data_IF_888119012535
#
_entry.id   IF_888119012535
#
_cell.length_a   1.000
_cell.length_b   1.000
_cell.length_c   1.000
_cell.angle_alpha   90.00
_cell.angle_beta   90.00
_cell.angle_gamma   90.00
#
_symmetry.space_group_name_H-M   'P 1'
#
loop_
_entity.id
_entity.type
_entity.pdbx_description
1 polymer ?
#
# COMPACT_ATOMS: atom_id res chain seq x y z
N UNK A 1 -91.04 -45.07 -11.07
CA UNK A 1 -91.74 -45.13 -9.84
C UNK A 1 -91.70 -43.81 -9.24
N UNK A 2 -92.66 -43.38 -9.36
CA UNK A 2 -93.51 -42.35 -8.53
C UNK A 2 -92.91 -41.24 -8.05
N UNK A 3 -93.29 -40.01 -7.96
CA UNK A 3 -94.20 -39.05 -8.32
C UNK A 3 -93.93 -37.84 -7.07
N UNK A 4 -93.86 -36.57 -7.72
CA UNK A 4 -95.16 -35.34 -7.48
C UNK A 4 -95.13 -35.14 -5.59
N UNK A 5 -95.25 -33.74 -5.56
CA UNK A 5 -96.22 -32.95 -5.82
C UNK A 5 -95.36 -31.40 -5.39
N UNK A 6 -95.72 -30.57 -6.23
CA UNK A 6 -96.19 -29.13 -5.61
C UNK A 6 -96.66 -28.78 -4.31
N UNK A 7 -96.59 -27.53 -4.08
CA UNK A 7 -97.46 -26.20 -3.59
C UNK A 7 -96.57 -24.77 -3.41
N UNK A 8 -97.57 -24.57 -3.93
CA UNK A 8 -97.03 -22.78 -3.84
C UNK A 8 -97.70 -21.95 -2.81
N UNK A 9 -96.99 -20.57 -2.68
CA UNK A 9 -97.62 -19.67 -2.00
C UNK A 9 -97.58 -19.04 -0.94
N UNK A 10 -96.96 -17.91 -0.79
CA UNK A 10 -97.42 -16.57 -1.25
C UNK A 10 -96.37 -15.21 -1.08
N UNK A 11 -96.09 -14.28 -1.11
CA UNK A 11 -95.84 -12.91 -1.12
C UNK A 11 -96.48 -12.64 0.72
N UNK A 12 -94.99 -11.90 1.02
CA UNK A 12 -95.14 -10.62 1.97
C UNK A 12 -94.06 -9.49 1.67
N UNK A 13 -94.33 -7.87 1.10
CA UNK A 13 -93.33 -7.04 1.26
C UNK A 13 -92.83 -7.00 2.70
N UNK A 14 -90.76 -6.45 2.32
CA UNK A 14 -90.11 -5.17 3.32
C UNK A 14 -88.85 -5.70 3.15
N UNK A 15 -88.53 -4.64 3.05
CA UNK A 15 -87.07 -3.59 4.26
C UNK A 15 -86.27 -3.92 2.91
N UNK A 16 -85.85 -3.02 2.34
CA UNK A 16 -84.55 -3.12 1.60
C UNK A 16 -83.55 -2.32 2.44
N UNK A 17 -82.55 -2.90 2.46
CA UNK A 17 -81.01 -2.42 3.23
C UNK A 17 -80.18 -3.22 2.29
N UNK A 18 -79.13 -2.11 2.12
CA UNK A 18 -78.55 -2.20 1.09
C UNK A 18 -77.33 -2.12 1.52
N UNK A 19 -76.34 -3.80 2.13
CA UNK A 19 -74.97 -3.86 2.78
C UNK A 19 -74.01 -3.65 1.67
N UNK A 20 -73.38 -2.30 1.40
CA UNK A 20 -72.19 -1.86 0.44
C UNK A 20 -71.15 -2.49 1.14
N UNK A 21 -70.51 -4.42 0.52
CA UNK A 21 -69.41 -4.46 0.58
C UNK A 21 -68.22 -3.85 -0.11
N UNK A 22 -67.53 -3.13 0.49
CA UNK A 22 -66.31 -2.69 0.49
C UNK A 22 -65.48 -3.14 -0.28
N UNK A 23 -65.38 -4.69 -1.17
CA UNK A 23 -63.85 -5.18 -1.09
C UNK A 23 -62.82 -3.63 -1.17
N UNK A 24 -61.95 -4.03 -0.09
CA UNK A 24 -60.50 -3.54 0.35
C UNK A 24 -59.56 -4.66 -0.80
N UNK A 25 -59.15 -4.21 -1.98
CA UNK A 25 -58.24 -4.60 -2.73
C UNK A 25 -56.73 -4.26 -2.18
N UNK A 26 -56.33 -4.62 -1.27
CA UNK A 26 -54.87 -4.57 -0.43
C UNK A 26 -53.95 -5.13 -1.70
N UNK A 27 -53.69 -3.84 -2.53
CA UNK A 27 -52.74 -4.09 -3.42
C UNK A 27 -50.89 -3.85 -2.42
N UNK A 28 -50.40 -5.36 -2.28
CA UNK A 28 -49.06 -5.59 -1.79
C UNK A 28 -48.31 -5.22 -3.10
N UNK A 29 -48.00 -4.21 -3.37
CA UNK A 29 -46.33 -3.40 -3.72
C UNK A 29 -45.40 -4.07 -3.28
N UNK A 30 -45.50 -5.65 -3.51
CA UNK A 30 -44.30 -5.86 -3.63
C UNK A 30 -42.65 -5.11 -4.55
N UNK A 31 -42.47 -4.35 -3.64
CA UNK A 31 -41.11 -3.49 -4.17
C UNK A 31 -40.29 -4.37 -3.78
N UNK A 32 -40.00 -4.66 -5.37
CA UNK A 32 -38.90 -6.00 -5.68
C UNK A 32 -37.60 -4.44 -5.42
N UNK A 33 -37.23 -4.29 -4.34
CA UNK A 33 -35.83 -3.35 -4.47
C UNK A 33 -35.18 -4.47 -4.74
N UNK A 34 -34.45 -4.55 -6.12
CA UNK A 34 -33.07 -5.10 -6.20
C UNK A 34 -32.00 -4.53 -5.34
N UNK A 35 -31.44 -5.37 -4.69
CA UNK A 35 -30.54 -4.84 -3.59
C UNK A 35 -29.35 -4.44 -4.09
N UNK A 36 -29.27 -3.19 -3.32
CA UNK A 36 -28.54 -1.90 -3.42
C UNK A 36 -27.01 -2.36 -3.67
N UNK A 37 -26.26 -2.82 -4.74
CA UNK A 37 -24.96 -3.01 -4.77
C UNK A 37 -24.40 -2.48 -3.97
N UNK A 38 -24.39 -2.72 -2.62
CA UNK A 38 -23.14 -1.97 -1.80
C UNK A 38 -21.41 -1.60 -2.29
N UNK A 39 -21.54 -0.30 -2.11
CA UNK A 39 -20.22 -0.26 -2.94
C UNK A 39 -18.97 -0.71 -2.15
N UNK A 40 -18.02 -1.31 -2.49
CA UNK A 40 -16.69 -1.43 -2.06
C UNK A 40 -16.45 -0.64 -0.82
N UNK A 41 -15.75 -1.00 0.29
CA UNK A 41 -15.56 -0.51 1.39
C UNK A 41 -13.61 0.77 1.03
N UNK A 42 -13.81 0.68 0.25
CA UNK A 42 -12.43 1.49 -0.30
C UNK A 42 -13.34 2.85 -0.39
N UNK A 43 -12.06 4.06 -0.37
CA UNK A 43 -12.80 5.40 -0.05
C UNK A 43 -13.80 5.65 -1.48
N UNK A 44 -13.17 5.22 -2.78
CA UNK A 44 -13.99 5.78 -3.92
C UNK A 44 -14.42 4.80 -4.46
N UNK A 45 -15.08 3.56 -3.91
CA UNK A 45 -15.87 2.52 -4.32
C UNK A 45 -15.06 1.73 -5.28
N UNK A 46 -13.89 1.75 -5.15
CA UNK A 46 -13.35 0.83 -6.74
C UNK A 46 -12.83 -0.12 -6.21
N UNK A 47 -11.89 -0.99 -6.52
CA UNK A 47 -11.50 -2.28 -6.62
C UNK A 47 -10.42 -1.74 -5.84
N UNK A 48 -9.72 -2.05 -4.79
CA UNK A 48 -8.58 -1.83 -4.33
C UNK A 48 -7.18 -1.86 -5.22
N UNK A 49 -6.18 -0.82 -4.84
CA UNK A 49 -4.90 -0.94 -6.08
C UNK A 49 -4.26 -2.04 -5.64
N UNK A 50 -3.26 -2.75 -6.38
CA UNK A 50 -2.16 -3.41 -6.69
C UNK A 50 -1.02 -3.12 -6.71
N UNK A 51 -0.73 -2.72 -5.90
CA UNK A 51 0.92 -1.72 -6.16
C UNK A 51 2.05 -2.54 -5.67
N UNK A 52 2.89 -2.52 -6.75
CA UNK A 52 3.89 -3.64 -7.12
C UNK A 52 5.34 -3.02 -6.44
N UNK A 53 5.35 -3.17 -5.08
CA UNK A 53 6.60 -2.89 -4.07
C UNK A 53 8.13 -3.16 -4.97
N UNK A 54 8.93 -2.14 -5.25
CA UNK A 54 9.94 -2.18 -5.65
C UNK A 54 10.21 -2.84 -7.04
N UNK A 55 8.72 -3.19 -7.84
CA UNK A 55 8.43 -4.54 -8.64
C UNK A 55 8.11 -5.41 -8.38
N UNK A 56 7.94 -6.58 -9.05
CA UNK A 56 8.21 -8.28 -8.57
C UNK A 56 9.41 -8.36 -7.91
N UNK A 57 9.43 -7.69 -6.87
CA UNK A 57 10.72 -7.67 -5.88
C UNK A 57 10.93 -9.21 -5.28
N UNK A 58 9.76 -10.03 -4.77
CA UNK A 58 9.94 -11.16 -4.32
C UNK A 58 10.30 -12.07 -6.11
N UNK A 59 10.44 -11.51 -7.00
CA UNK A 59 10.76 -12.48 -7.85
C UNK A 59 12.24 -12.40 -8.46
N UNK A 60 12.70 -10.71 -8.76
CA UNK A 60 13.83 -10.29 -9.50
C UNK A 60 14.34 -9.20 -8.58
N UNK A 61 15.50 -9.28 -8.42
CA UNK A 61 16.22 -7.91 -7.67
C UNK A 61 15.36 -6.67 -7.99
N UNK A 62 14.79 -5.95 -6.63
CA UNK A 62 14.28 -4.62 -6.74
C UNK A 62 14.75 -3.27 -7.69
N UNK A 63 13.82 -2.82 -8.10
CA UNK A 63 13.99 -1.59 -8.41
C UNK A 63 14.75 -1.63 -10.18
N UNK A 64 14.62 -2.79 -10.89
CA UNK A 64 14.96 -2.80 -12.17
C UNK A 64 13.82 -2.78 -13.19
N UNK A 65 14.18 -2.65 -14.56
CA UNK A 65 13.32 -2.74 -15.23
C UNK A 65 12.50 -3.81 -15.14
N UNK A 66 13.26 -4.69 -15.11
CA UNK A 66 12.84 -6.01 -15.28
C UNK A 66 11.97 -6.71 -14.50
N UNK A 67 12.40 -6.21 -13.24
CA UNK A 67 11.21 -6.33 -11.72
C UNK A 67 10.03 -5.59 -12.21
N UNK A 68 9.93 -4.49 -12.36
CA UNK A 68 8.88 -3.55 -13.12
C UNK A 68 8.09 -3.84 -13.98
N UNK A 69 8.65 -4.33 -15.50
CA UNK A 69 7.71 -4.77 -16.58
C UNK A 69 7.35 -6.64 -15.71
N UNK A 70 7.90 -7.55 -14.79
CA UNK A 70 7.56 -8.56 -14.78
C UNK A 70 6.24 -8.30 -13.49
N UNK A 71 6.28 -7.35 -12.95
CA UNK A 71 5.12 -6.98 -11.67
C UNK A 71 3.77 -6.65 -12.88
N UNK A 72 4.00 -5.84 -13.92
CA UNK A 72 2.93 -5.60 -14.74
C UNK A 72 2.60 -6.68 -15.77
N UNK A 73 3.28 -7.67 -15.92
CA UNK A 73 3.24 -9.02 -16.57
C UNK A 73 2.11 -9.82 -15.68
N UNK A 74 2.45 -9.54 -14.41
CA UNK A 74 1.90 -10.32 -13.12
C UNK A 74 0.33 -9.71 -12.73
N UNK A 75 0.01 -8.54 -13.31
CA UNK A 75 -1.20 -7.62 -13.10
C UNK A 75 -1.28 -6.38 -12.47
N UNK A 76 0.25 -5.80 -11.51
CA UNK A 76 -0.11 -5.09 -11.46
C UNK A 76 -0.60 -3.55 -11.53
N UNK A 77 -1.43 -2.72 -10.95
CA UNK A 77 -1.93 -1.74 -11.67
C UNK A 77 -1.34 -0.60 -11.47
N UNK A 78 -0.15 -0.83 -10.44
CA UNK A 78 0.84 0.31 -9.93
C UNK A 78 2.14 -0.05 -10.26
N UNK A 79 3.02 0.30 -10.28
CA UNK A 79 4.90 0.00 -10.14
C UNK A 79 5.54 1.06 -9.18
N UNK A 80 5.91 0.63 -8.05
CA UNK A 80 6.50 1.49 -7.51
C UNK A 80 7.87 1.77 -7.07
N UNK A 81 8.59 2.54 -6.92
CA UNK A 81 9.83 2.63 -6.91
C UNK A 81 10.55 3.71 -5.61
N UNK A 82 11.47 3.57 -5.19
CA UNK A 82 12.41 4.48 -4.61
C UNK A 82 13.15 5.42 -5.17
N UNK A 83 13.32 6.88 -4.73
CA UNK A 83 14.77 7.78 -4.96
C UNK A 83 15.25 8.09 -4.54
N UNK A 84 16.74 8.07 -5.19
CA UNK A 84 17.91 8.59 -4.40
C UNK A 84 18.78 9.16 -5.31
N UNK A 85 19.66 10.14 -5.34
CA UNK A 85 19.92 11.32 -5.77
C UNK A 85 21.74 10.60 -5.89
N UNK A 86 21.95 10.85 -7.24
CA UNK A 86 23.38 10.56 -7.67
C UNK A 86 24.50 11.83 -7.36
N UNK A 87 25.37 11.64 -7.46
CA UNK A 87 27.08 12.77 -7.62
C UNK A 87 26.27 14.17 -8.66
N UNK A 88 26.13 12.95 -9.82
CA UNK A 88 25.82 14.55 -10.59
C UNK A 88 23.83 14.82 -10.54
N UNK A 89 23.61 14.33 -9.90
CA UNK A 89 22.07 15.09 -9.90
C UNK A 89 20.95 14.54 -10.59
N UNK A 90 21.24 13.29 -10.90
CA UNK A 90 20.05 12.29 -11.27
C UNK A 90 19.48 11.63 -10.69
N UNK A 91 18.04 11.33 -10.53
CA UNK A 91 17.11 10.31 -9.61
C UNK A 91 17.06 9.27 -10.72
N UNK A 92 17.44 8.21 -9.17
CA UNK A 92 17.46 6.66 -9.93
C UNK A 92 17.39 5.76 -8.89
N UNK A 93 16.72 4.90 -9.05
CA UNK A 93 15.66 3.92 -8.22
C UNK A 93 17.00 3.04 -7.61
N UNK A 94 16.81 3.16 -5.66
CA UNK A 94 16.79 2.93 -5.40
C UNK A 94 16.49 2.77 -3.55
N UNK A 95 16.16 1.99 -2.69
CA UNK A 95 15.81 2.21 -1.49
C UNK A 95 16.80 2.80 -0.38
N UNK A 96 17.81 2.60 -1.08
CA UNK A 96 18.77 3.06 0.35
C UNK A 96 19.97 4.17 -0.27
N UNK A 97 20.69 5.20 -0.17
CA UNK A 97 21.44 5.88 -0.56
C UNK A 97 22.70 4.94 -0.30
N UNK A 98 22.96 4.00 0.46
CA UNK A 98 23.88 2.92 0.79
C UNK A 98 23.67 1.93 -0.50
N UNK A 99 24.77 2.27 -1.91
CA UNK A 99 24.55 1.14 -3.06
C UNK A 99 24.91 -0.30 -2.46
N UNK A 100 25.90 -0.92 -1.21
CA UNK A 100 26.19 -2.09 -0.80
C UNK A 100 24.90 -2.49 -0.53
N UNK A 101 23.81 -2.28 0.12
CA UNK A 101 22.56 -3.13 0.17
C UNK A 101 21.83 -4.04 -0.77
N UNK A 102 21.89 -3.18 -1.83
CA UNK A 102 20.95 -3.66 -2.94
C UNK A 102 21.49 -3.56 -4.60
N UNK A 103 23.14 -3.90 -4.41
CA UNK A 103 23.86 -3.44 -5.77
C UNK A 103 25.47 -4.07 -5.10
N UNK A 104 25.75 -4.68 -6.29
CA UNK A 104 27.57 -5.41 -6.18
C UNK A 104 28.89 -4.65 -6.37
N UNK A 105 28.13 -3.52 -5.90
CA UNK A 105 29.38 -2.89 -5.94
C UNK A 105 30.45 -3.26 -4.84
N UNK A 106 30.79 -3.95 -3.67
CA UNK A 106 31.28 -4.58 -3.30
C UNK A 106 32.56 -5.40 -4.37
N UNK A 107 32.36 -6.00 -5.11
CA UNK A 107 32.61 -6.33 -6.06
C UNK A 107 33.68 -5.71 -7.36
N UNK A 108 33.24 -4.75 -7.47
CA UNK A 108 34.33 -3.16 -8.02
C UNK A 108 35.57 -3.12 -7.56
N UNK A 109 36.00 -3.50 -7.63
CA UNK A 109 37.84 -2.96 -6.97
C UNK A 109 38.11 -1.45 -6.89
N UNK A 110 37.66 -1.09 -8.39
CA UNK A 110 37.74 0.57 -8.73
C UNK A 110 37.12 1.60 -7.65
N UNK A 111 36.46 0.87 -7.07
CA UNK A 111 35.30 1.97 -6.42
C UNK A 111 35.68 1.25 -4.25
N UNK A 112 36.61 0.84 -4.35
CA UNK A 112 37.14 0.34 -2.79
C UNK A 112 37.47 0.76 -1.92
N UNK A 113 38.32 2.26 -2.75
CA UNK A 113 38.87 3.37 -2.11
C UNK A 113 37.79 4.32 -1.49
N UNK A 114 36.48 4.47 -1.90
CA UNK A 114 35.20 5.36 -2.07
C UNK A 114 34.63 4.39 -0.26
N UNK A 115 34.73 3.16 -0.04
CA UNK A 115 34.22 3.04 0.94
C UNK A 115 34.21 3.61 2.60
N UNK A 116 33.34 4.11 2.93
CA UNK A 116 33.12 5.01 3.74
C UNK A 116 32.14 5.05 5.31
N UNK A 117 32.26 5.31 6.13
CA UNK A 117 31.34 5.15 7.47
C UNK A 117 30.40 6.91 7.65
N UNK A 118 29.64 6.84 7.44
CA UNK A 118 28.82 8.58 7.90
C UNK A 118 27.28 8.04 8.51
N UNK A 119 26.66 9.19 8.51
CA UNK A 119 25.05 8.88 9.27
C UNK A 119 24.07 9.46 7.94
N UNK A 120 23.01 8.48 7.89
CA UNK A 120 21.85 8.53 6.99
C UNK A 120 20.99 8.81 7.83
N UNK A 121 20.02 9.75 7.81
CA UNK A 121 19.01 10.10 8.56
C UNK A 121 19.07 10.09 9.96
N UNK A 122 20.19 9.83 10.88
CA UNK A 122 20.78 10.17 12.33
C UNK A 122 21.14 8.53 12.50
N UNK A 123 20.94 7.31 11.19
CA UNK A 123 21.79 5.98 11.59
C UNK A 123 23.33 5.90 10.96
N UNK A 124 23.96 5.32 11.71
CA UNK A 124 25.50 5.28 11.10
C UNK A 124 25.85 3.99 10.29
N UNK A 125 25.86 3.60 9.04
CA UNK A 125 26.14 3.37 7.93
C UNK A 125 27.58 2.83 7.24
N UNK A 126 27.92 1.73 6.99
CA UNK A 126 29.40 2.22 6.39
C UNK A 126 28.97 0.98 5.09
N UNK A 127 29.40 2.11 3.73
CA UNK A 127 29.33 1.32 2.55
C UNK A 127 29.74 2.20 1.29
N UNK A 128 29.11 2.33 0.35
CA UNK A 128 29.19 2.99 -0.66
C UNK A 128 28.05 3.69 -1.47
N UNK A 129 28.67 5.38 -1.44
CA UNK A 129 27.11 5.88 -1.12
C UNK A 129 26.66 6.48 -2.39
N UNK A 130 25.20 6.73 -3.09
CA UNK A 130 24.59 7.24 -4.40
C UNK A 130 25.60 8.23 -4.39
N UNK A 131 25.87 9.34 -3.76
CA UNK A 131 25.77 10.58 -3.83
C UNK A 131 27.70 11.21 -3.73
N UNK A 132 28.39 10.00 -3.89
CA UNK A 132 29.51 9.84 -4.36
C UNK A 132 29.56 9.12 -5.72
N UNK A 133 28.71 8.98 -6.53
CA UNK A 133 29.21 8.11 -7.66
C UNK A 133 28.20 9.05 -8.76
N UNK A 134 28.54 9.20 -10.16
CA UNK A 134 28.03 9.50 -11.65
C UNK A 134 26.99 8.60 -11.43
N UNK A 135 25.63 8.82 -12.77
CA UNK A 135 25.10 7.68 -13.23
C UNK A 135 25.92 6.78 -13.92
N UNK A 136 26.81 7.65 -14.62
CA UNK A 136 27.54 6.43 -15.69
C UNK A 136 28.51 5.36 -15.08
N UNK A 137 28.59 5.63 -13.73
CA UNK A 137 29.47 4.55 -12.69
C UNK A 137 28.72 3.56 -12.26
N UNK A 138 27.21 4.28 -11.74
CA UNK A 138 26.32 3.36 -11.11
C UNK A 138 25.82 2.34 -12.39
N UNK A 139 25.74 2.83 -13.64
CA UNK A 139 25.63 1.90 -14.38
C UNK A 139 26.64 0.90 -14.73
N UNK A 140 27.46 0.59 -13.91
CA UNK A 140 28.59 -0.78 -13.97
C UNK A 140 28.19 -1.60 -13.50
N UNK A 141 27.66 -0.88 -12.30
CA UNK A 141 26.95 -1.81 -11.22
C UNK A 141 25.73 -2.68 -11.48
N UNK A 142 25.48 -4.15 -10.61
CA UNK A 142 24.34 -4.90 -10.96
C UNK A 142 23.86 -4.50 -9.64
N UNK A 143 22.39 -5.23 -10.06
CA UNK A 143 21.14 -4.80 -8.88
C UNK A 143 21.38 -6.25 -8.21
N UNK A 144 20.90 -6.50 -6.82
CA UNK A 144 21.52 -7.84 -6.53
C UNK A 144 19.85 -8.17 -4.90
N UNK A 145 19.29 -8.99 -5.30
CA UNK A 145 18.17 -9.70 -4.16
C UNK A 145 18.85 -8.97 -2.83
N UNK A 146 18.06 -8.47 -1.74
CA UNK A 146 18.01 -7.61 -0.94
C UNK A 146 17.21 -8.89 0.59
N UNK A 147 17.30 -10.22 0.37
CA UNK A 147 16.46 -10.68 0.72
C UNK A 147 16.82 -12.50 0.49
N UNK A 148 17.66 -13.25 1.33
CA UNK A 148 18.09 -14.51 1.10
C UNK A 148 17.74 -15.56 0.67
N UNK A 149 16.20 -15.38 1.20
CA UNK A 149 15.04 -16.44 0.91
C UNK A 149 14.51 -16.34 -0.46
N UNK A 150 14.92 -15.52 -1.48
CA UNK A 150 14.47 -15.14 -2.33
C UNK A 150 15.12 -15.39 -3.77
N UNK A 151 15.19 -15.40 -4.85
CA UNK A 151 16.21 -16.25 -5.84
C UNK A 151 17.32 -15.18 -5.98
N UNK A 152 18.19 -15.97 -6.47
CA UNK A 152 19.52 -15.38 -6.15
C UNK A 152 20.27 -15.20 -7.85
N UNK A 153 19.22 -15.81 -8.38
CA UNK A 153 20.15 -16.66 -10.00
C UNK A 153 20.16 -15.01 -10.95
N UNK A 154 19.69 -13.95 -10.59
CA UNK A 154 19.27 -12.59 -11.46
C UNK A 154 20.39 -11.60 -10.70
N UNK A 155 20.99 -11.48 -9.30
CA UNK A 155 21.51 -10.94 -8.68
C UNK A 155 23.03 -10.66 -10.05
N UNK A 156 23.15 -8.94 -10.14
CA UNK A 156 24.08 -8.35 -10.99
C UNK A 156 23.82 -8.50 -12.35
N UNK A 157 22.66 -9.25 -12.80
CA UNK A 157 22.45 -9.25 -14.14
C UNK A 157 21.76 -7.64 -14.69
N UNK A 158 20.87 -7.18 -13.44
CA UNK A 158 20.12 -6.38 -14.10
C UNK A 158 20.53 -4.89 -13.67
N UNK A 159 20.31 -3.76 -14.15
CA UNK A 159 20.89 -2.71 -14.27
C UNK A 159 20.39 -1.48 -13.55
N UNK A 160 20.85 -0.36 -12.70
CA UNK A 160 19.82 0.60 -11.74
C UNK A 160 19.00 1.41 -13.19
N UNK A 161 18.00 1.78 -13.02
CA UNK A 161 17.33 2.73 -13.82
C UNK A 161 17.42 3.80 -13.59
N UNK A 162 17.09 4.99 -14.05
CA UNK A 162 16.73 6.44 -13.79
C UNK A 162 15.25 6.98 -13.54
N UNK A 163 14.69 7.52 -12.88
CA UNK A 163 13.32 7.72 -12.54
C UNK A 163 12.65 8.06 -14.16
N UNK A 164 13.49 8.72 -14.54
CA UNK A 164 13.24 9.09 -16.56
C UNK A 164 12.50 7.48 -17.38
N UNK A 165 13.60 6.49 -16.83
CA UNK A 165 13.48 5.27 -18.07
C UNK A 165 12.37 4.78 -16.95
N UNK A 166 12.03 4.77 -15.57
CA UNK A 166 10.18 4.39 -15.09
C UNK A 166 9.07 5.36 -16.09
N UNK A 167 9.54 6.57 -16.12
CA UNK A 167 8.56 7.36 -16.53
C UNK A 167 8.13 6.61 -17.61
N UNK A 168 9.26 6.45 -18.81
CA UNK A 168 9.15 6.01 -20.22
C UNK A 168 8.92 4.63 -20.16
N UNK A 169 9.06 3.37 -19.25
CA UNK A 169 8.78 2.39 -19.02
C UNK A 169 6.79 2.24 -18.92
N UNK A 170 6.47 2.92 -18.03
CA UNK A 170 5.07 2.85 -17.69
C UNK A 170 4.35 3.27 -18.92
N UNK A 171 4.70 4.55 -19.74
CA UNK A 171 3.84 4.99 -20.73
C UNK A 171 4.09 3.76 -22.08
N UNK A 172 5.32 3.36 -22.14
CA UNK A 172 5.62 2.11 -23.21
C UNK A 172 4.44 1.18 -22.73
N UNK A 173 4.71 0.38 -21.73
CA UNK A 173 3.75 -0.34 -21.14
C UNK A 173 2.20 -0.19 -21.29
N UNK A 174 2.06 1.05 -20.89
CA UNK A 174 0.02 1.58 -21.21
C UNK A 174 0.08 1.27 -22.32
N UNK A 175 0.30 1.64 -23.32
CA UNK A 175 0.33 1.51 -24.54
C UNK A 175 0.28 -0.03 -25.27
N UNK A 176 1.54 -0.88 -24.86
CA UNK A 176 1.50 -2.27 -25.40
C UNK A 176 0.20 -2.69 -24.50
N UNK A 177 -0.26 -2.87 -23.40
CA UNK A 177 -1.56 -3.47 -23.16
C UNK A 177 -2.64 -3.33 -23.14
N UNK A 178 -3.04 -1.82 -23.43
CA UNK A 178 -4.28 -0.84 -23.02
C UNK A 178 -4.37 -0.84 -21.71
N UNK A 179 -4.10 -1.01 -20.50
CA UNK A 179 -4.16 -1.00 -19.87
C UNK A 179 -3.24 0.64 -18.98
N UNK A 180 -4.31 1.11 -18.22
CA UNK A 180 -3.15 2.76 -17.77
C UNK A 180 -1.81 1.64 -16.74
N UNK A 181 -0.98 2.02 -16.77
CA UNK A 181 0.12 1.74 -15.41
C UNK A 181 0.43 2.47 -15.12
N UNK A 182 0.26 2.97 -13.58
CA UNK A 182 0.41 4.05 -12.84
C UNK A 182 2.13 4.17 -12.67
N UNK A 183 2.50 4.97 -11.59
CA UNK A 183 3.75 4.65 -11.22
C UNK A 183 3.46 5.71 -9.27
N UNK A 184 4.64 5.36 -8.60
CA UNK A 184 4.20 5.45 -7.08
C UNK A 184 5.60 5.58 -6.80
N UNK A 185 6.29 6.80 -7.26
CA UNK A 185 7.72 6.95 -6.66
C UNK A 185 7.81 7.92 -5.39
N UNK A 186 8.71 7.51 -4.58
CA UNK A 186 9.25 7.91 -3.37
C UNK A 186 10.18 8.58 -3.27
N UNK A 187 10.09 9.79 -2.39
CA UNK A 187 11.35 10.83 -2.40
C UNK A 187 12.35 9.61 -1.09
N UNK A 188 13.17 9.21 -1.17
CA UNK A 188 14.18 8.72 -0.18
C UNK A 188 14.83 9.44 0.38
N UNK A 189 15.14 9.63 1.79
CA UNK A 189 15.61 10.34 2.42
C UNK A 189 15.91 11.92 2.18
N UNK A 190 15.15 12.89 1.67
CA UNK A 190 15.14 13.65 1.09
C UNK A 190 15.90 14.88 1.73
N UNK A 191 16.18 14.90 3.33
CA UNK A 191 16.65 16.28 3.85
C UNK A 191 18.47 15.66 3.72
N UNK A 192 18.80 14.21 3.80
CA UNK A 192 19.91 13.96 3.45
C UNK A 192 20.50 14.26 2.21
N UNK A 193 19.73 14.23 1.50
CA UNK A 193 20.00 14.94 0.13
C UNK A 193 20.18 16.65 -0.16
N UNK A 194 19.41 17.05 0.67
CA UNK A 194 19.64 18.36 0.99
C UNK A 194 20.52 19.11 1.71
N UNK A 195 20.79 18.48 2.43
CA UNK A 195 22.27 18.91 3.05
C UNK A 195 23.20 18.62 2.52
N UNK A 196 23.20 18.01 1.52
CA UNK A 196 24.53 17.62 0.73
C UNK A 196 24.29 18.90 -1.00
N UNK A 197 23.33 19.20 -0.59
CA UNK A 197 23.07 20.32 -1.99
C UNK A 197 22.65 19.39 -3.02
N UNK A 198 22.15 18.67 -2.98
CA UNK A 198 21.44 17.39 -3.98
C UNK A 198 20.20 17.08 -4.05
N UNK A 199 19.00 18.40 -3.36
CA UNK A 199 17.36 18.37 -3.67
C UNK A 199 16.57 17.51 -4.49
N UNK A 200 16.18 16.78 -4.38
CA UNK A 200 15.60 16.20 -5.26
C UNK A 200 14.12 16.25 -5.65
N UNK A 201 13.18 17.39 -5.12
CA UNK A 201 11.55 17.55 -5.04
C UNK A 201 11.70 18.48 -6.67
N UNK A 202 12.56 19.20 -6.65
CA UNK A 202 12.96 19.88 -8.04
C UNK A 202 13.22 19.01 -9.06
N UNK A 203 13.87 18.25 -8.94
CA UNK A 203 14.45 17.42 -10.59
C UNK A 203 12.59 16.55 -10.70
N UNK A 204 11.83 15.97 -9.29
CA UNK A 204 11.60 14.87 -9.69
C UNK A 204 9.77 15.92 -10.82
N UNK A 205 9.56 16.86 -9.53
CA UNK A 205 8.55 17.90 -10.18
C UNK A 205 8.54 17.96 -11.52
N UNK A 206 10.54 18.42 -12.20
CA UNK A 206 10.35 18.64 -13.53
C UNK A 206 9.94 17.48 -14.48
N UNK A 207 10.62 16.50 -13.78
CA UNK A 207 10.63 15.30 -14.84
C UNK A 207 8.67 14.90 -15.24
N UNK A 208 8.09 15.25 -13.72
CA UNK A 208 6.23 14.92 -13.94
C UNK A 208 5.95 16.26 -14.89
N UNK A 209 6.24 17.42 -14.82
CA UNK A 209 6.15 18.33 -15.78
C UNK A 209 6.15 17.74 -16.99
N UNK A 210 7.34 17.30 -17.49
CA UNK A 210 7.63 16.82 -18.56
C UNK A 210 7.09 15.62 -19.36
N UNK A 211 6.35 14.83 -18.41
CA UNK A 211 5.84 13.70 -18.49
C UNK A 211 4.40 14.13 -19.20
N UNK A 212 3.67 15.08 -18.58
CA UNK A 212 2.15 15.86 -18.77
C UNK A 212 1.05 15.17 -17.54
N UNK A 213 2.26 14.90 -16.54
CA UNK A 213 1.68 14.19 -15.28
C UNK A 213 1.16 14.61 -14.25
N UNK A 214 1.19 15.79 -13.88
CA UNK A 214 0.99 17.03 -13.16
C UNK A 214 -0.86 17.47 -12.63
N UNK A 215 -1.22 16.35 -12.42
CA UNK A 215 -3.02 16.45 -12.38
C UNK A 215 -3.16 15.34 -11.43
N UNK A 216 -4.42 15.58 -10.78
CA UNK A 216 -4.74 14.82 -9.44
C UNK A 216 -5.33 13.56 -10.16
N UNK A 217 -5.76 13.38 -11.94
CA UNK A 217 -6.20 12.31 -12.71
C UNK A 217 -4.87 11.36 -13.25
N UNK A 218 -3.60 12.39 -13.17
CA UNK A 218 -2.92 11.34 -13.90
C UNK A 218 -2.01 10.24 -13.38
N UNK A 219 -1.74 9.29 -13.94
CA UNK A 219 -1.50 7.57 -13.69
C UNK A 219 0.17 8.09 -12.39
N UNK A 220 -0.08 8.64 -11.26
CA UNK A 220 1.35 9.00 -10.43
C UNK A 220 0.46 9.27 -8.60
N UNK A 221 1.55 8.63 -8.06
CA UNK A 221 1.33 8.83 -6.86
C UNK A 221 2.68 9.47 -6.25
N UNK A 222 2.89 10.39 -5.27
CA UNK A 222 4.47 10.75 -4.84
C UNK A 222 4.19 10.58 -3.25
N UNK A 223 4.92 9.31 -2.84
CA UNK A 223 4.82 9.40 -1.59
C UNK A 223 6.53 9.57 -0.81
N UNK A 224 6.52 10.27 0.68
CA UNK A 224 7.40 10.16 1.22
C UNK A 224 7.10 9.80 3.30
N UNK A 225 8.11 9.95 3.66
CA UNK A 225 8.18 9.57 5.16
C UNK A 225 8.09 11.25 5.55
N UNK A 226 8.60 11.80 5.02
CA UNK A 226 9.23 13.32 5.53
C UNK A 226 7.61 14.25 4.85
N UNK A 227 6.95 14.57 6.12
CA UNK A 227 6.15 15.47 5.48
C UNK A 227 6.43 16.80 4.70
N UNK A 228 7.79 17.42 5.27
CA UNK A 228 8.49 18.84 4.90
C UNK A 228 8.55 18.73 2.99
N UNK A 229 8.82 17.32 2.96
CA UNK A 229 9.33 16.93 1.35
C UNK A 229 7.68 17.27 0.81
N UNK A 230 6.82 16.42 1.02
CA UNK A 230 5.43 16.58 0.54
C UNK A 230 4.92 17.93 0.36
N UNK A 231 4.92 18.54 1.69
CA UNK A 231 4.65 20.22 1.51
C UNK A 231 5.73 20.86 1.12
N UNK A 232 6.67 21.01 0.56
CA UNK A 232 7.42 21.70 -0.28
C UNK A 232 7.18 21.15 -1.79
N UNK A 233 7.23 20.18 -2.40
CA UNK A 233 6.61 19.72 -3.98
C UNK A 233 5.13 20.62 -4.00
N UNK A 234 3.97 20.25 -2.96
CA UNK A 234 2.88 21.26 -2.82
C UNK A 234 2.58 22.70 -2.71
N UNK A 235 3.43 22.88 -2.15
CA UNK A 235 4.03 24.40 -2.65
C UNK A 235 4.87 24.96 -3.43
N UNK A 236 5.34 24.25 -4.74
CA UNK A 236 6.23 24.48 -5.51
C UNK A 236 5.34 24.06 -6.61
N UNK A 237 3.67 23.85 -6.73
CA UNK A 237 2.62 23.45 -7.48
C UNK A 237 2.37 22.15 -8.23
N UNK A 238 3.65 21.58 -7.43
CA UNK A 238 2.91 19.32 -7.49
C UNK A 238 1.42 19.32 -7.26
N UNK A 239 0.75 18.99 -8.40
CA UNK A 239 -0.53 18.73 -8.25
C UNK A 239 -1.00 17.48 -8.43
N UNK A 240 -0.35 16.06 -8.09
CA UNK A 240 -0.38 15.05 -8.22
C UNK A 240 -1.02 14.10 -7.12
N UNK A 241 -1.51 12.92 -6.87
CA UNK A 241 -2.36 12.42 -5.54
C UNK A 241 -0.55 12.34 -4.44
N UNK A 242 -0.68 13.10 -3.52
CA UNK A 242 0.49 13.07 -3.12
C UNK A 242 0.36 12.14 -1.21
N UNK A 243 1.07 11.14 -0.85
CA UNK A 243 0.95 9.90 0.28
C UNK A 243 1.98 10.41 0.97
N UNK A 244 1.39 10.40 2.78
CA UNK A 244 2.14 10.86 3.33
C UNK A 244 2.54 8.98 4.35
N UNK A 245 3.68 8.79 3.80
CA UNK A 245 4.19 7.44 4.79
C UNK A 245 4.28 7.63 6.20
N UNK A 246 3.63 6.42 7.08
CA UNK A 246 3.74 6.33 8.27
C UNK A 246 3.93 4.89 8.84
N UNK A 247 5.42 5.22 9.43
CA UNK A 247 6.34 3.58 9.90
C UNK A 247 6.30 3.10 11.30
N UNK A 248 7.18 2.52 11.93
CA UNK A 248 6.90 2.15 13.00
C UNK A 248 8.64 0.65 13.10
N UNK A 249 9.10 0.99 14.40
CA UNK A 249 10.18 -0.05 14.92
C UNK A 249 9.81 -1.73 14.56
N UNK A 250 9.10 -1.92 15.48
CA UNK A 250 8.46 -3.16 16.01
C UNK A 250 6.96 -3.45 16.22
N UNK A 251 7.00 -4.52 16.88
CA UNK A 251 5.32 -4.75 17.56
C UNK A 251 6.04 -4.99 19.07
N UNK A 252 4.82 -4.68 20.26
CA UNK A 252 5.29 -5.15 21.27
C UNK A 252 4.40 -6.42 21.53
N UNK A 253 5.43 -7.52 21.69
CA UNK A 253 4.21 -8.91 21.90
C UNK A 253 3.29 -8.98 22.33
N UNK A 254 3.55 -8.35 24.11
CA UNK A 254 2.53 -8.86 24.82
C UNK A 254 1.02 -7.77 24.81
N UNK A 255 0.98 -6.60 24.07
CA UNK A 255 -0.16 -5.29 23.87
C UNK A 255 -0.61 -5.54 22.19
N UNK A 256 0.58 -6.14 21.24
CA UNK A 256 0.50 -5.57 19.54
C UNK A 256 0.56 -4.37 19.42
N UNK A 257 1.12 -3.52 20.04
CA UNK A 257 1.27 -1.95 20.01
C UNK A 257 2.46 -2.02 19.34
N UNK A 258 2.47 -0.81 18.48
CA UNK A 258 3.58 -0.27 17.44
C UNK A 258 4.16 0.35 18.69
N UNK A 259 5.58 -0.27 18.13
CA UNK A 259 6.70 0.41 19.22
C UNK A 259 7.76 1.08 18.17
N UNK A 260 8.28 2.26 18.97
CA UNK A 260 9.44 3.19 18.10
C UNK A 260 10.52 3.40 19.09
N UNK A 261 11.58 2.94 17.99
CA UNK A 261 13.31 3.27 18.49
C UNK A 261 14.14 3.99 17.66
N UNK A 262 15.01 5.49 18.10
CA UNK A 262 15.89 6.10 17.94
C UNK A 262 16.38 5.45 16.28
N UNK A 263 17.69 6.05 15.68
CA UNK A 263 16.31 6.97 14.96
C UNK A 263 15.51 7.14 13.94
N UNK A 264 14.67 5.98 13.71
CA UNK A 264 13.67 5.91 12.88
C UNK A 264 12.07 5.60 13.58
N UNK A 265 12.18 6.40 14.79
CA UNK A 265 10.84 6.74 15.81
C UNK A 265 9.98 7.47 15.25
N UNK A 266 10.47 8.49 14.07
CA UNK A 266 10.13 9.92 13.63
C UNK A 266 10.33 10.22 12.27
N UNK A 267 9.51 10.61 11.19
CA UNK A 267 10.23 11.47 9.93
C UNK A 267 11.09 12.03 10.36
N UNK A 268 12.22 12.07 10.01
CA UNK A 268 13.73 12.54 9.67
C UNK A 268 13.59 14.22 9.97
N UNK A 269 12.63 15.25 8.82
CA UNK A 269 13.03 16.07 9.04
C UNK A 269 12.31 16.52 10.82
N UNK A 270 11.10 15.91 11.12
CA UNK A 270 10.98 16.13 12.32
C UNK A 270 12.15 15.69 14.03
N UNK A 271 12.73 15.40 13.44
CA UNK A 271 13.89 15.02 14.18
C UNK A 271 14.75 16.17 14.24
N UNK A 272 14.89 16.34 13.24
CA UNK A 272 15.90 17.93 12.68
C UNK A 272 15.32 19.35 13.26
N UNK A 273 13.95 19.21 13.12
CA UNK A 273 12.59 20.40 13.77
C UNK A 273 12.81 20.19 15.03
N UNK A 274 13.75 19.29 15.80
CA UNK A 274 13.28 18.80 17.30
C UNK A 274 12.24 18.84 17.53
N UNK A 275 10.66 18.17 16.44
CA UNK A 275 9.44 17.62 17.10
C UNK A 275 9.47 16.60 18.07
N UNK A 276 8.94 16.37 18.93
CA UNK A 276 9.13 15.25 19.93
C UNK A 276 7.88 13.87 19.08
N UNK A 277 6.73 14.27 18.41
CA UNK A 277 6.04 13.73 18.11
C UNK A 277 6.90 12.16 17.31
N UNK A 278 6.29 11.02 17.55
CA UNK A 278 6.42 9.79 16.49
C UNK A 278 5.39 9.67 15.55
N UNK A 279 5.86 8.47 15.01
CA UNK A 279 5.09 8.16 13.84
C UNK A 279 3.38 7.84 14.65
N UNK A 280 2.62 7.62 14.98
CA UNK A 280 1.51 7.18 15.75
C UNK A 280 1.24 8.26 16.04
N UNK A 281 1.62 10.04 16.20
CA UNK A 281 0.86 11.00 16.21
C UNK A 281 0.28 11.10 14.69
N UNK A 282 0.32 10.49 13.88
CA UNK A 282 0.31 10.49 12.56
C UNK A 282 -1.27 9.73 12.10
N UNK A 283 -1.74 9.04 12.83
CA UNK A 283 -2.43 7.80 12.67
C UNK A 283 -3.51 8.60 13.97
N UNK A 284 -3.50 9.42 14.98
CA UNK A 284 -4.34 9.95 15.12
C UNK A 284 -5.83 10.57 14.34
N UNK A 285 -7.04 11.01 14.88
CA UNK A 285 -8.08 11.92 13.97
C UNK A 285 -7.73 13.62 13.97
N UNK A 286 -6.42 14.03 14.73
CA UNK A 286 -6.03 15.43 14.79
C UNK A 286 -4.77 15.07 13.78
N UNK A 287 -3.70 14.26 13.67
CA UNK A 287 -2.95 13.56 12.42
C UNK A 287 -3.32 13.73 11.28
N UNK A 288 -4.55 12.68 11.09
CA UNK A 288 -5.24 12.45 10.07
C UNK A 288 -5.58 14.05 9.17
N UNK A 289 -6.38 14.83 9.78
CA UNK A 289 -6.81 16.10 9.50
C UNK A 289 -5.78 17.08 9.49
N UNK A 290 -4.27 17.08 9.75
CA UNK A 290 -2.89 17.59 9.59
C UNK A 290 -2.61 17.35 8.60
N UNK A 291 -2.52 15.88 7.95
CA UNK A 291 -2.25 15.53 6.96
C UNK A 291 -3.33 15.76 5.23
N UNK A 292 -4.18 15.96 5.90
CA UNK A 292 -5.36 16.08 4.48
C UNK A 292 -5.00 18.02 4.20
N UNK A 293 -4.76 18.44 5.12
CA UNK A 293 -4.56 19.97 4.67
C UNK A 293 -2.84 19.53 3.74
N UNK A 294 -1.96 18.88 3.20
CA UNK A 294 -0.90 18.80 2.37
C UNK A 294 -1.15 17.41 1.75
N UNK A 295 -1.77 16.18 1.97
CA UNK A 295 -1.89 14.63 1.19
C UNK A 295 -3.22 14.46 1.08
N UNK A 296 -3.54 13.70 -0.06
CA UNK A 296 -4.36 12.45 -0.79
C UNK A 296 -4.23 11.19 0.29
N UNK A 297 -3.56 10.87 0.86
CA UNK A 297 -3.88 9.93 1.16
C UNK A 297 -2.30 9.11 2.05
N UNK A 298 -2.62 8.05 2.87
CA UNK A 298 -1.50 7.86 3.59
C UNK A 298 -1.11 6.45 3.35
N UNK A 299 0.19 6.11 3.67
CA UNK A 299 0.66 4.42 3.35
C UNK A 299 1.09 4.11 4.82
N UNK A 300 0.15 3.73 5.59
CA UNK A 300 0.95 3.21 7.01
C UNK A 300 1.49 1.60 6.64
N UNK A 301 2.60 1.46 7.77
CA UNK A 301 2.96 0.12 8.12
C UNK A 301 1.69 -0.66 8.48
N UNK A 302 1.06 -1.86 7.72
CA UNK A 302 0.34 -2.50 7.48
C UNK A 302 -0.36 -3.08 9.49
N UNK A 303 1.03 -2.96 10.13
CA UNK A 303 0.72 -3.26 10.92
C UNK A 303 0.06 -1.98 12.44
N UNK A 304 -0.46 -0.90 11.76
CA UNK A 304 -1.49 0.19 12.41
C UNK A 304 -2.49 -0.24 12.06
N UNK A 305 -3.58 -1.16 11.15
CA UNK A 305 -4.54 -1.72 10.86
C UNK A 305 -4.22 -2.56 11.17
N UNK A 306 -3.99 -3.98 10.62
CA UNK A 306 -3.69 -4.96 11.58
C UNK A 306 -2.79 -5.77 12.07
N UNK A 307 -2.81 -5.32 13.45
CA UNK A 307 -1.25 -5.58 14.10
C UNK A 307 -1.28 -7.43 14.39
N UNK A 308 -0.02 -7.48 15.24
CA UNK A 308 0.26 -8.75 15.41
C UNK A 308 0.60 -9.15 16.79
N UNK A 309 0.20 -10.07 17.81
CA UNK A 309 0.53 -10.19 19.03
C UNK A 309 0.32 -11.67 19.45
N UNK A 310 2.17 -11.71 19.98
CA UNK A 310 2.84 -12.82 20.78
C UNK A 310 2.27 -13.68 21.62
N UNK A 311 2.21 -14.76 22.01
CA UNK A 311 2.06 -15.77 23.06
C UNK A 311 3.41 -15.69 23.89
N UNK A 312 2.81 -15.13 24.93
CA UNK A 312 3.97 -14.95 26.47
C UNK A 312 3.68 -15.93 27.54
N UNK A 313 4.48 -16.67 27.08
CA UNK A 313 5.42 -17.73 28.14
C UNK A 313 5.10 -17.49 30.07
N UNK A 314 5.16 -18.47 30.48
CA UNK A 314 5.41 -18.47 32.09
C UNK A 314 6.68 -17.69 32.72
N UNK A 315 8.15 -17.30 31.76
CA UNK A 315 9.00 -16.81 32.07
C UNK A 315 9.03 -15.64 31.45
N UNK A 316 7.55 -14.87 30.74
CA UNK A 316 7.75 -13.48 30.80
C UNK A 316 8.02 -13.04 28.99
N UNK A 317 8.35 -14.42 28.24
CA UNK A 317 9.06 -14.00 27.13
C UNK A 317 8.25 -14.50 26.24
N UNK A 318 8.19 -13.86 25.08
CA UNK A 318 7.41 -14.59 23.71
C UNK A 318 7.93 -15.91 23.38
N UNK A 319 7.06 -16.64 23.52
CA UNK A 319 6.74 -18.23 22.62
C UNK A 319 7.15 -18.10 21.18
N UNK A 320 8.23 -19.17 20.87
CA UNK A 320 8.65 -19.48 19.52
C UNK A 320 7.87 -20.50 19.32
N UNK A 321 6.30 -20.30 18.61
CA UNK A 321 5.05 -21.43 18.28
C UNK A 321 5.81 -22.48 17.45
N UNK A 322 6.32 -21.80 16.52
CA UNK A 322 6.60 -22.69 15.25
C UNK A 322 8.15 -23.69 15.58
N UNK A 323 9.07 -23.41 16.67
CA UNK A 323 10.01 -24.34 16.83
C UNK A 323 11.20 -24.48 15.80
N UNK A 324 11.19 -23.15 14.82
CA UNK A 324 12.25 -22.61 14.14
C UNK A 324 13.42 -22.28 14.95
N UNK A 325 13.62 -21.77 16.07
CA UNK A 325 14.33 -20.90 16.71
C UNK A 325 14.59 -19.41 16.63
N UNK A 326 13.41 -18.90 16.19
CA UNK A 326 13.59 -17.47 16.03
C UNK A 326 11.73 -16.78 15.72
N UNK A 327 12.22 -15.82 16.58
CA UNK A 327 10.68 -14.82 16.90
C UNK A 327 10.75 -14.20 15.84
N UNK A 328 9.38 -14.26 14.69
CA UNK A 328 9.01 -13.36 14.02
C UNK A 328 7.42 -13.71 14.05
N UNK A 329 6.76 -12.95 12.50
CA UNK A 329 4.98 -12.69 12.67
C UNK A 329 5.01 -14.39 12.59
N UNK A 330 4.82 -15.34 12.22
CA UNK A 330 5.23 -16.79 12.11
C UNK A 330 4.48 -17.29 14.16
N UNK A 331 5.23 -16.46 14.60
CA UNK A 331 4.81 -16.95 16.08
C UNK A 331 4.06 -16.16 16.65
N UNK A 332 3.05 -15.10 16.19
CA UNK A 332 2.13 -14.08 17.00
C UNK A 332 0.51 -14.47 15.83
N UNK A 333 -0.48 -13.73 16.58
CA UNK A 333 -2.02 -14.11 16.23
C UNK A 333 -2.16 -12.75 15.57
N UNK A 334 -2.93 -12.65 14.51
CA UNK A 334 -3.75 -11.50 13.73
C UNK A 334 -4.65 -10.84 15.27
N UNK A 335 -4.24 -9.65 15.81
CA UNK A 335 -5.44 -9.00 16.34
C UNK A 335 -6.48 -8.06 15.04
N UNK A 336 -7.93 -8.17 15.55
CA UNK A 336 -8.39 -7.53 14.94
C UNK A 336 -8.43 -5.83 14.28
N UNK A 337 -8.41 -5.55 13.34
CA UNK A 337 -9.24 -4.50 12.34
C UNK A 337 -8.55 -3.47 13.27
N UNK A 338 -8.08 -1.95 13.63
CA UNK A 338 -8.14 -1.21 14.10
C UNK A 338 -8.84 -0.07 12.96
N UNK A 339 -9.55 1.34 13.85
CA UNK A 339 -10.92 2.20 13.52
C UNK A 339 -9.78 3.10 12.06
N UNK A 340 -8.55 2.66 11.65
CA UNK A 340 -8.00 3.96 11.18
C UNK A 340 -8.49 3.75 9.42
N UNK A 341 -8.52 2.59 9.17
CA UNK A 341 -9.09 3.23 7.65
C UNK A 341 -10.36 3.71 7.65
N UNK A 342 -11.02 3.60 8.14
CA UNK A 342 -12.75 4.28 8.89
C UNK A 342 -11.97 5.73 8.94
N UNK A 343 -11.36 6.32 9.69
CA UNK A 343 -11.05 7.42 10.34
C UNK A 343 -9.93 8.11 9.20
N UNK A 344 -9.49 7.32 8.25
CA UNK A 344 -8.90 7.89 7.13
C UNK A 344 -9.89 8.29 5.96
N UNK A 345 -10.85 7.31 5.54
CA UNK A 345 -11.92 7.88 4.68
C UNK A 345 -12.50 8.65 5.24
N UNK A 346 -12.93 9.38 6.37
CA UNK A 346 -13.75 10.15 6.94
C UNK A 346 -13.27 11.61 7.10
N UNK A 347 -11.87 11.54 7.05
CA UNK A 347 -10.83 12.38 6.63
C UNK A 347 -10.63 13.21 4.84
N UNK A 348 -11.37 11.71 4.18
CA UNK A 348 -10.80 12.34 2.69
C UNK A 348 -9.64 11.84 2.31
N UNK A 349 -8.84 10.73 3.12
CA UNK A 349 -7.95 10.14 2.71
C UNK A 349 -7.97 8.67 2.18
N UNK A 350 -6.96 8.53 1.21
CA UNK A 350 -6.77 6.99 1.00
C UNK A 350 -6.25 6.04 1.38
N UNK A 351 -6.06 5.17 1.81
CA UNK A 351 -5.03 4.18 2.79
C UNK A 351 -4.54 2.81 1.72
N UNK A 352 -3.28 2.95 1.79
CA UNK A 352 -2.39 1.60 0.84
C UNK A 352 -1.09 1.71 1.93
N UNK A 353 -1.61 0.45 2.92
CA UNK A 353 -0.67 -0.03 3.56
C UNK A 353 0.81 -0.34 3.22
N UNK A 354 1.78 -0.95 3.52
CA UNK A 354 3.06 -1.65 3.19
C UNK A 354 3.57 -2.45 4.50
N UNK A 355 4.16 -3.39 4.34
CA UNK A 355 4.52 -4.18 2.89
C UNK A 355 4.11 -5.91 2.97
N UNK A 356 3.13 -6.28 1.98
CA UNK A 356 2.96 -7.78 2.05
C UNK A 356 4.34 -8.37 1.45
N UNK A 357 3.96 -9.83 2.10
CA UNK A 357 5.21 -10.45 1.60
C UNK A 357 4.54 -12.12 2.01
N UNK A 358 5.42 -12.97 1.15
CA UNK A 358 4.64 -14.36 0.86
C UNK A 358 5.42 -14.96 1.67
N UNK A 359 6.85 -14.90 2.31
CA UNK A 359 7.68 -15.75 3.15
C UNK A 359 7.20 -15.92 4.50
N UNK A 360 7.02 -17.04 4.63
CA UNK A 360 5.91 -17.47 6.04
C UNK A 360 6.62 -16.39 7.48
N UNK A 361 7.72 -16.78 7.45
CA UNK A 361 8.36 -15.76 8.19
C UNK A 361 7.69 -14.26 8.72
N UNK A 362 6.81 -13.91 7.79
CA UNK A 362 6.12 -12.93 7.17
C UNK A 362 4.72 -12.57 7.53
N UNK A 363 3.86 -13.77 8.28
CA UNK A 363 2.84 -14.14 7.70
C UNK A 363 2.52 -14.61 9.49
N UNK A 364 1.50 -13.81 10.20
CA UNK A 364 1.17 -14.16 11.91
C UNK A 364 0.45 -15.68 11.30
N UNK A 365 0.88 -16.38 12.37
CA UNK A 365 0.26 -17.93 12.22
C UNK A 365 -1.05 -18.82 12.18
N UNK A 366 -2.18 -17.89 12.38
CA UNK A 366 -3.40 -17.87 12.48
C UNK A 366 -3.78 -17.78 10.52
N UNK A 367 -3.00 -17.27 9.90
CA UNK A 367 -3.18 -17.51 8.50
C UNK A 367 -2.34 -18.65 7.92
N UNK A 368 -2.16 -19.70 8.90
CA UNK A 368 -1.68 -21.30 8.32
C UNK A 368 -0.72 -20.83 7.05
N UNK A 369 -0.10 -20.05 7.30
CA UNK A 369 0.60 -20.13 5.78
C UNK A 369 0.26 -19.51 4.40
N UNK A 370 -0.88 -19.34 4.28
CA UNK A 370 -1.83 -18.76 2.97
C UNK A 370 -1.17 -17.54 2.76
N UNK A 371 -1.14 -16.70 2.70
CA UNK A 371 -0.12 -15.23 2.52
C UNK A 371 -1.75 -14.47 1.83
N UNK A 372 -2.18 -14.87 1.19
CA UNK A 372 -3.76 -14.45 0.70
C UNK A 372 -4.70 -14.20 1.65
N UNK A 373 -4.85 -14.89 2.94
CA UNK A 373 -5.43 -15.01 4.03
C UNK A 373 -5.02 -13.60 4.59
N UNK A 374 -4.29 -13.07 4.64
CA UNK A 374 -3.96 -11.43 5.09
C UNK A 374 -3.98 -10.54 3.92
N UNK A 375 -4.05 -10.52 2.55
CA UNK A 375 -4.53 -9.78 1.90
C UNK A 375 -5.69 -9.99 2.10
N UNK A 376 -6.62 -11.02 1.76
CA UNK A 376 -8.47 -10.75 2.13
C UNK A 376 -8.58 -10.02 3.55
N UNK A 377 -7.79 -10.17 4.39
CA UNK A 377 -8.19 -9.31 5.81
C UNK A 377 -8.14 -7.91 5.61
N UNK A 378 -7.22 -7.52 4.77
CA UNK A 378 -6.61 -6.15 4.74
C UNK A 378 -7.90 -5.34 3.62
N UNK A 379 -8.30 -6.30 2.53
CA UNK A 379 -9.07 -5.92 1.75
C UNK A 379 -10.49 -5.74 2.71
N UNK A 380 -10.94 -7.01 3.22
CA UNK A 380 -12.03 -6.62 3.94
C UNK A 380 -12.53 -5.76 4.88
N UNK A 381 -11.22 -5.50 5.60
CA UNK A 381 -11.18 -3.66 6.29
C UNK A 381 -11.24 -2.14 5.64
N UNK A 382 -11.35 -2.29 4.43
CA UNK A 382 -11.80 -1.45 3.11
C UNK A 382 -10.24 -0.26 3.17
N UNK A 383 -9.21 -0.96 2.76
CA UNK A 383 -8.20 -0.22 2.10
C UNK A 383 -8.46 -0.23 0.86
N UNK A 384 -7.70 1.08 0.53
CA UNK A 384 -7.81 1.77 -0.57
C UNK A 384 -6.62 0.51 -2.07
N UNK A 385 -5.77 0.23 -1.67
CA UNK A 385 -4.41 -0.85 -2.35
C UNK A 385 -3.43 -1.61 -1.08
N UNK A 386 -2.53 -1.84 -1.93
CA UNK A 386 -1.82 -2.68 -0.94
C UNK A 386 -0.25 -3.07 -1.48
N UNK A 387 0.62 -2.32 -1.04
CA UNK A 387 2.28 -2.66 -1.33
C UNK A 387 2.64 -4.09 -0.92
N UNK A 388 2.98 -4.82 -2.66
CA UNK A 388 2.95 -6.35 -2.45
C UNK A 388 4.96 -6.47 -3.01
N UNK A 389 5.28 -7.35 -2.44
CA UNK A 389 6.50 -7.75 -3.45
C UNK A 389 5.84 -9.12 -3.91
N UNK A 390 4.48 -9.74 -3.99
CA UNK A 390 4.43 -11.10 -5.16
C UNK A 390 2.97 -10.37 -5.47
N UNK A 391 2.80 -9.74 -6.77
CA UNK A 391 1.97 -9.13 -7.21
C UNK A 391 0.57 -9.63 -7.66
N UNK A 392 1.19 -11.13 -8.17
CA UNK A 392 0.37 -12.13 -8.48
C UNK A 392 -0.58 -12.93 -7.12
N UNK A 393 0.43 -12.97 -5.83
CA UNK A 393 -0.92 -13.15 -5.19
C UNK A 393 -1.62 -12.32 -4.49
N UNK A 394 -1.57 -10.97 -4.40
CA UNK A 394 -2.40 -9.41 -4.30
C UNK A 394 -3.75 -9.75 -5.62
N UNK A 395 -2.77 -9.87 -6.31
CA UNK A 395 -4.51 -9.80 -7.94
C UNK A 395 -5.12 -11.22 -7.47
N UNK A 396 -4.41 -12.31 -7.16
CA UNK A 396 -5.83 -13.50 -6.38
C UNK A 396 -6.27 -13.11 -5.50
N UNK A 397 -5.96 -12.58 -4.78
CA UNK A 397 -6.89 -12.48 -3.21
C UNK A 397 -7.91 -11.49 -3.16
N UNK A 398 -7.19 -10.10 -4.59
CA UNK A 398 -8.42 -9.14 -5.19
C UNK A 398 -9.66 -9.97 -5.92
N UNK A 399 -9.07 -10.86 -6.49
CA UNK A 399 -9.93 -11.46 -7.38
C UNK A 399 -11.12 -12.14 -6.37
N UNK A 400 -10.77 -13.10 -5.79
CA UNK A 400 -11.13 -13.44 -4.38
C UNK A 400 -12.70 -12.22 -3.52
N UNK A 401 -11.85 -11.40 -3.23
CA UNK A 401 -12.24 -10.38 -2.48
C UNK A 401 -13.77 -9.96 -3.02
N UNK A 402 -13.32 -9.32 -4.93
CA UNK A 402 -14.14 -8.86 -5.64
C UNK A 402 -15.31 -10.02 -5.74
N UNK A 403 -15.11 -10.89 -6.31
CA UNK A 403 -16.01 -12.25 -6.35
C UNK A 403 -16.99 -12.57 -4.71
N UNK A 404 -16.52 -11.89 -3.79
CA UNK A 404 -17.25 -11.99 -2.61
C UNK A 404 -17.62 -10.89 -2.28
N UNK A 405 -17.97 -9.80 -2.78
CA UNK A 405 -18.33 -8.50 -3.03
C UNK A 405 -19.44 -8.87 -3.51
N UNK A 406 -19.63 -9.74 -4.40
CA UNK A 406 -20.70 -9.97 -6.27
C UNK A 406 -20.13 -8.98 -7.36
N UNK A 407 -18.76 -8.95 -7.44
CA UNK A 407 -18.32 -7.80 -8.67
C UNK A 407 -17.28 -8.83 -9.22
#
# INVERSE_FOLDING_TARGET
MTVSTRKALTMKHGGLLALVCSSVLLAACSSSGTPSQAGLSTLDGKAPLVIAHRGASGYIPEETLEAYVRAIELGADVIEMDLIVTKDGVLMTRHDPNLAISTDVAKHPEFASRKKTIKVDGETQTGWFSDDFTLAEIRTLGAVSTDAERPQQFNGQYKVPTFQEVVDLAKAQSAKTGRTIAIYPETKNPSYFRERGLPMEDKLIAIINAAGWNSKTAPIYVQSFEPGSLKYMKSKGLNTRLIQLIDGDGIDPKTGKVTFALPSDRPYDWTLAGDKRFFDAMVTPAGLAEIKTYADGIGPWKRYIISTKGTIGADGKQVDINGDGKLNDADSTSLPATSLVADAHKAGLFVHPFTFRNERRRLAIDYQGDPKAEYLAFYRAGVDGVFTDFTDTAIAARTQYLKEAGR
#
